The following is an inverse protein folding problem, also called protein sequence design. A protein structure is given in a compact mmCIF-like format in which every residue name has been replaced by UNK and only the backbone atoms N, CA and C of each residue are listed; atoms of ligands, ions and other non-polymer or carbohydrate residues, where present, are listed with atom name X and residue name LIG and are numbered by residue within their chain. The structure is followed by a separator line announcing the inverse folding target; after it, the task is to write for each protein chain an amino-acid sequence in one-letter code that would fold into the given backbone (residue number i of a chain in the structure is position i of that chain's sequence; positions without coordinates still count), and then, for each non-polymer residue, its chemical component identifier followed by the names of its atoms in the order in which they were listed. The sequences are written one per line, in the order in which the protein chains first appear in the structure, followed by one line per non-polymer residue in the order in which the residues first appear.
data_IF_297950181162
#
_entry.id   IF_297950181162
#
_cell.length_a   1.000
_cell.length_b   1.000
_cell.length_c   1.000
_cell.angle_alpha   90.00
_cell.angle_beta   90.00
_cell.angle_gamma   90.00
#
_symmetry.space_group_name_H-M   'P 1'
#
loop_
_entity.id
_entity.type
_entity.pdbx_description
1 polymer ?
#
# COMPACT_ATOMS: atom_id res chain seq x y z
N UNK A 1 23.47 -68.76 -23.67
CA UNK A 1 22.25 -69.38 -22.97
C UNK A 1 22.31 -68.09 -21.27
N UNK A 2 22.52 -67.23 -21.29
CA UNK A 2 21.14 -65.95 -21.32
C UNK A 2 20.20 -66.66 -20.55
N UNK A 3 20.37 -65.57 -18.97
CA UNK A 3 19.75 -65.21 -18.38
C UNK A 3 19.54 -64.48 -17.09
N UNK A 4 19.82 -63.22 -16.66
CA UNK A 4 19.05 -61.63 -16.52
C UNK A 4 18.56 -62.44 -15.10
N UNK A 5 18.55 -61.10 -13.84
CA UNK A 5 18.29 -60.57 -13.14
C UNK A 5 18.58 -59.61 -12.18
N UNK A 6 19.52 -58.70 -12.57
CA UNK A 6 18.29 -57.23 -11.47
C UNK A 6 18.98 -56.75 -10.39
N UNK A 7 19.26 -56.00 -9.83
CA UNK A 7 19.13 -55.33 -8.79
C UNK A 7 20.36 -53.63 -9.12
N UNK A 8 19.50 -52.75 -9.03
CA UNK A 8 19.10 -51.39 -8.42
C UNK A 8 20.31 -50.70 -7.92
N UNK A 9 20.30 -49.22 -7.78
CA UNK A 9 19.20 -48.48 -8.00
C UNK A 9 20.27 -47.08 -8.85
N UNK A 10 19.51 -46.65 -9.45
CA UNK A 10 19.68 -45.31 -10.44
C UNK A 10 20.82 -44.20 -9.56
N UNK A 11 21.81 -43.62 -10.12
CA UNK A 11 22.27 -42.13 -9.78
C UNK A 11 21.32 -41.60 -10.31
N UNK A 12 21.00 -40.68 -8.87
CA UNK A 12 20.24 -39.02 -9.18
C UNK A 12 21.00 -38.34 -9.43
N UNK A 13 20.75 -37.61 -10.58
CA UNK A 13 21.34 -36.49 -11.62
C UNK A 13 20.09 -35.27 -11.26
N UNK A 14 21.06 -34.34 -9.80
CA UNK A 14 20.07 -33.12 -9.70
C UNK A 14 20.34 -32.32 -10.45
N UNK A 15 19.63 -31.90 -11.21
CA UNK A 15 19.29 -30.50 -12.11
C UNK A 15 18.85 -29.69 -11.60
N UNK A 16 19.76 -28.50 -10.86
CA UNK A 16 18.98 -27.27 -10.51
C UNK A 16 18.77 -26.39 -11.44
N UNK A 17 17.47 -26.43 -12.24
CA UNK A 17 16.71 -25.01 -12.38
C UNK A 17 17.23 -23.95 -11.83
N UNK A 18 18.28 -23.15 -11.91
CA UNK A 18 17.31 -21.41 -11.39
C UNK A 18 16.77 -20.76 -11.92
N UNK A 19 15.14 -21.02 -11.78
CA UNK A 19 14.38 -20.30 -12.63
C UNK A 19 14.16 -18.96 -11.84
N UNK A 20 15.14 -17.87 -12.50
CA UNK A 20 15.05 -16.40 -12.27
C UNK A 20 13.65 -16.00 -12.86
N UNK A 21 12.43 -16.41 -11.64
CA UNK A 21 11.36 -15.49 -12.10
C UNK A 21 11.52 -14.10 -12.04
N UNK A 22 12.10 -13.40 -12.91
CA UNK A 22 11.84 -12.06 -13.31
C UNK A 22 10.61 -11.51 -12.23
N UNK A 23 11.02 -10.46 -11.78
CA UNK A 23 9.62 -9.45 -11.49
C UNK A 23 9.68 -8.08 -12.80
N UNK A 24 9.30 -8.58 -13.66
CA UNK A 24 8.99 -7.83 -14.83
C UNK A 24 7.96 -7.59 -14.16
N UNK A 25 7.60 -6.30 -13.30
CA UNK A 25 6.65 -5.96 -12.60
C UNK A 25 6.57 -4.90 -12.22
N UNK A 26 5.87 -3.68 -13.12
CA UNK A 26 5.97 -2.34 -13.19
C UNK A 26 7.04 -1.72 -12.92
N UNK A 27 7.91 -1.02 -13.54
CA UNK A 27 8.48 -0.03 -13.58
C UNK A 27 7.60 0.72 -13.85
N UNK A 28 6.52 1.43 -13.61
CA UNK A 28 5.68 2.53 -13.10
C UNK A 28 6.87 3.90 -13.26
N UNK A 29 6.66 4.82 -14.10
CA UNK A 29 7.60 5.85 -14.25
C UNK A 29 7.63 6.43 -12.07
N UNK A 30 9.27 6.38 -11.39
CA UNK A 30 8.97 6.72 -10.39
C UNK A 30 8.84 8.06 -10.20
N UNK A 31 8.06 8.35 -9.34
CA UNK A 31 7.68 9.74 -9.41
C UNK A 31 8.46 9.97 -8.60
N UNK A 32 9.04 11.19 -9.50
CA UNK A 32 9.97 12.54 -9.02
C UNK A 32 9.77 13.06 -7.81
N UNK A 33 10.47 12.62 -6.45
CA UNK A 33 10.26 13.39 -5.65
C UNK A 33 10.22 14.93 -5.29
N UNK A 34 9.07 15.69 -5.38
CA UNK A 34 9.05 16.65 -4.79
C UNK A 34 9.23 17.50 -3.79
N UNK A 35 9.80 18.34 -3.64
CA UNK A 35 10.53 19.19 -2.61
C UNK A 35 9.30 20.03 -1.80
N UNK A 36 8.31 20.19 -2.08
CA UNK A 36 7.30 21.09 -2.02
C UNK A 36 5.99 20.29 -1.85
N UNK A 37 5.53 20.16 -1.83
CA UNK A 37 3.89 20.07 -1.47
C UNK A 37 2.71 21.51 -1.12
N UNK A 38 2.02 21.97 -2.04
CA UNK A 38 1.81 23.41 -2.68
C UNK A 38 0.49 23.51 -1.61
N UNK A 39 -0.57 22.28 -1.76
CA UNK A 39 -2.17 22.59 -0.67
C UNK A 39 -1.98 21.37 0.25
N UNK A 40 -1.52 21.04 1.24
CA UNK A 40 -1.51 20.27 1.85
C UNK A 40 -2.78 20.13 2.51
N UNK A 41 -3.51 19.02 2.17
CA UNK A 41 -5.36 19.10 3.10
C UNK A 41 -5.26 18.16 4.45
N UNK A 42 -4.20 17.61 4.15
CA UNK A 42 -4.26 16.37 5.09
C UNK A 42 -2.54 15.40 5.48
N UNK A 43 -2.31 15.36 6.65
CA UNK A 43 -0.71 14.66 6.37
C UNK A 43 -1.12 13.49 7.87
N UNK A 44 -0.69 12.77 7.66
CA UNK A 44 -0.13 11.66 8.71
C UNK A 44 1.51 11.82 8.95
N UNK A 45 1.69 12.00 10.27
CA UNK A 45 2.96 11.47 10.71
C UNK A 45 3.64 10.00 10.10
N UNK A 46 4.97 10.25 10.05
CA UNK A 46 5.52 8.70 10.38
C UNK A 46 5.16 8.29 11.24
N UNK A 47 5.17 7.04 11.52
CA UNK A 47 4.70 6.20 12.81
C UNK A 47 6.09 5.63 13.46
N UNK A 48 7.20 5.57 12.87
CA UNK A 48 8.37 5.19 13.20
C UNK A 48 9.76 6.31 12.88
N UNK A 49 10.33 6.44 14.13
CA UNK A 49 11.43 7.81 13.46
C UNK A 49 12.19 7.95 12.12
N UNK A 50 12.68 6.59 11.09
CA UNK A 50 12.75 6.10 9.96
C UNK A 50 11.47 6.13 9.26
N UNK A 51 10.54 6.06 9.37
CA UNK A 51 9.18 5.94 9.05
C UNK A 51 8.53 7.04 8.15
N UNK A 52 7.91 6.56 6.93
CA UNK A 52 7.10 7.27 5.81
C UNK A 52 6.31 8.22 6.25
N UNK A 53 6.06 9.22 6.26
CA UNK A 53 4.75 9.93 6.65
C UNK A 53 3.80 10.04 5.20
N UNK A 54 2.45 10.65 5.33
CA UNK A 54 1.86 10.33 4.70
C UNK A 54 1.34 12.09 4.10
N UNK A 55 1.38 12.56 3.03
CA UNK A 55 0.36 14.08 3.00
C UNK A 55 -0.93 13.38 1.80
N UNK A 56 -1.82 14.42 1.63
CA UNK A 56 -2.70 14.71 0.77
C UNK A 56 -2.72 16.06 0.26
N UNK A 57 -2.30 16.24 -0.63
CA UNK A 57 -1.94 17.79 -1.60
C UNK A 57 -2.81 17.22 -2.53
N UNK A 58 -3.96 18.83 -3.14
CA UNK A 58 -5.04 18.57 -4.73
C UNK A 58 -5.40 17.62 -4.57
N UNK A 59 -5.86 16.26 -3.82
CA UNK A 59 -6.74 15.70 -3.81
C UNK A 59 -5.86 14.47 -3.95
N UNK A 60 -4.61 14.06 -3.98
CA UNK A 60 -3.20 13.09 -4.37
C UNK A 60 -3.18 12.88 -3.19
N UNK A 61 -2.52 11.38 -3.08
CA UNK A 61 -1.96 10.60 -1.95
C UNK A 61 -0.47 10.96 -2.02
N UNK A 62 0.30 11.48 -0.92
CA UNK A 62 2.11 11.26 -1.18
C UNK A 62 2.35 10.80 -0.39
N UNK A 63 3.40 9.72 -0.05
CA UNK A 63 4.27 9.85 0.89
C UNK A 63 5.75 9.91 0.86
N UNK A 64 5.86 10.36 1.86
CA UNK A 64 7.45 11.32 2.12
C UNK A 64 8.21 10.20 2.90
N UNK A 65 9.60 10.71 3.01
CA UNK A 65 10.66 10.77 3.92
C UNK A 65 11.98 11.54 3.94
N UNK A 66 11.61 11.94 4.81
CA UNK A 66 12.72 13.14 5.12
C UNK A 66 12.46 14.54 4.40
N UNK A 67 11.32 15.23 3.84
CA UNK A 67 10.92 15.96 3.33
C UNK A 67 11.02 15.72 1.64
N UNK A 68 11.48 14.39 1.31
CA UNK A 68 11.06 14.24 -0.22
C UNK A 68 9.90 13.41 -0.06
N UNK A 69 9.11 13.89 -0.93
CA UNK A 69 7.64 13.02 -1.04
C UNK A 69 7.41 12.76 -3.12
N UNK A 70 7.03 11.65 -2.86
CA UNK A 70 6.80 10.91 -4.07
C UNK A 70 4.86 10.48 -4.01
N UNK A 71 4.67 10.71 -4.86
CA UNK A 71 2.83 10.08 -5.65
C UNK A 71 2.85 9.16 -5.10
N UNK A 72 1.46 8.36 -4.37
CA UNK A 72 1.35 7.37 -4.22
C UNK A 72 -0.45 6.87 -5.02
N UNK A 73 -0.47 5.65 -5.39
CA UNK A 73 -1.44 5.12 -6.22
C UNK A 73 -2.30 4.84 -5.33
N UNK A 74 -3.79 5.68 -6.02
CA UNK A 74 -4.77 5.70 -5.18
C UNK A 74 -6.47 4.75 -5.46
N UNK A 75 -7.00 3.79 -5.01
CA UNK A 75 -8.09 3.60 -6.21
C UNK A 75 -8.29 4.68 -7.16
N UNK A 76 -9.01 3.63 -8.28
CA UNK A 76 -9.36 4.79 -9.77
C UNK A 76 -10.61 5.79 -9.49
N UNK A 77 -10.20 6.87 -9.72
CA UNK A 77 -11.22 7.46 -9.74
C UNK A 77 -11.37 8.57 -8.05
N UNK A 78 -10.83 7.93 -7.32
CA UNK A 78 -10.89 8.91 -5.77
C UNK A 78 -10.34 9.80 -5.67
N UNK A 79 -10.68 10.61 -5.20
CA UNK A 79 -10.20 12.07 -4.97
C UNK A 79 -9.75 11.84 -3.56
N UNK A 80 -8.78 11.62 -2.96
CA UNK A 80 -8.19 11.55 -1.64
C UNK A 80 -8.28 13.01 -0.83
N UNK A 81 -8.62 13.07 0.31
CA UNK A 81 -9.21 13.90 1.43
C UNK A 81 -8.70 13.87 2.60
N UNK A 82 -8.38 12.44 3.33
CA UNK A 82 -8.25 12.42 4.13
C UNK A 82 -7.15 11.48 4.75
N UNK A 83 -6.43 11.61 5.19
CA UNK A 83 -5.49 10.27 5.97
C UNK A 83 -4.95 9.98 6.96
N UNK A 84 -4.66 8.68 7.38
CA UNK A 84 -4.30 8.23 8.66
C UNK A 84 -3.46 7.00 8.77
N UNK A 85 -2.65 6.66 9.39
CA UNK A 85 -1.28 5.56 9.42
C UNK A 85 -2.07 4.84 10.81
N UNK A 86 -1.34 3.45 10.79
CA UNK A 86 -1.28 2.46 12.38
C UNK A 86 -0.28 3.09 12.76
N UNK A 87 -0.04 3.29 14.55
CA UNK A 87 1.27 3.41 14.63
C UNK A 87 2.34 2.56 15.12
N UNK A 88 1.15 1.60 15.46
CA UNK A 88 1.80 -0.06 15.27
C UNK A 88 2.43 -0.54 13.97
N UNK A 89 1.54 -0.30 12.79
CA UNK A 89 1.77 -1.14 11.84
C UNK A 89 1.85 0.00 10.79
N UNK A 90 2.67 0.08 10.32
CA UNK A 90 2.82 1.61 9.41
C UNK A 90 2.85 0.93 7.84
N UNK A 91 2.37 -0.24 7.82
CA UNK A 91 2.21 -0.60 6.10
C UNK A 91 0.61 -0.51 6.13
N UNK A 92 0.05 -0.26 7.36
CA UNK A 92 -1.50 0.08 7.34
C UNK A 92 -1.80 1.61 7.05
N UNK A 93 -2.58 2.31 6.35
CA UNK A 93 -2.87 3.36 5.99
C UNK A 93 -4.26 3.25 6.06
N UNK A 94 -5.06 4.46 5.83
CA UNK A 94 -6.67 4.40 5.93
C UNK A 94 -6.34 6.02 4.90
N UNK A 95 -7.67 5.97 3.93
CA UNK A 95 -7.71 7.20 2.97
C UNK A 95 -9.12 7.44 3.28
N UNK A 96 -9.63 8.32 3.61
CA UNK A 96 -11.16 9.01 3.03
C UNK A 96 -11.15 9.80 1.71
N UNK A 97 -12.42 9.15 1.10
CA UNK A 97 -12.77 9.42 -0.10
C UNK A 97 -13.43 11.15 0.08
N UNK A 98 -13.16 12.39 -1.08
CA UNK A 98 -14.38 13.76 -1.03
C UNK A 98 -14.89 13.06 -1.85
N UNK A 99 -15.14 12.14 -2.57
CA UNK A 99 -15.93 12.46 -3.92
C UNK A 99 -17.02 11.20 -3.71
N UNK A 100 -17.00 9.84 -2.83
CA UNK A 100 -18.00 8.47 -2.45
C UNK A 100 -17.78 8.78 -1.05
N UNK A 101 -18.61 8.34 -0.59
CA UNK A 101 -19.22 7.58 1.13
C UNK A 101 -18.32 6.33 1.79
N UNK A 102 -17.05 6.65 1.18
CA UNK A 102 -16.21 5.43 1.72
C UNK A 102 -14.97 5.64 2.25
N UNK A 103 -14.21 4.70 3.03
CA UNK A 103 -12.83 5.13 3.67
C UNK A 103 -12.21 3.44 2.81
N UNK A 104 -10.43 3.73 2.51
CA UNK A 104 -9.80 2.91 1.90
C UNK A 104 -9.19 2.84 2.88
N UNK A 105 -8.71 1.27 3.04
CA UNK A 105 -7.39 0.94 3.82
C UNK A 105 -6.53 0.07 3.02
N UNK A 106 -5.06 0.39 3.15
CA UNK A 106 -4.01 -0.42 3.01
C UNK A 106 -3.18 -1.10 3.56
N UNK A 107 -2.86 -2.15 3.28
CA UNK A 107 -2.01 -3.39 4.26
C UNK A 107 -0.26 -3.55 3.56
N UNK A 108 -0.40 -2.37 2.64
CA UNK A 108 1.06 -2.17 2.27
C UNK A 108 1.32 -1.18 1.46
N UNK A 109 1.27 0.16 3.17
CA UNK A 109 1.83 1.50 2.70
C UNK A 109 1.36 1.82 1.46
N UNK A 110 0.33 1.93 1.00
CA UNK A 110 -0.41 2.80 0.40
C UNK A 110 -0.37 2.33 -1.16
N UNK A 111 -0.08 0.84 -1.39
CA UNK A 111 0.28 -0.03 -2.80
C UNK A 111 -0.79 -0.42 -3.31
N UNK A 112 -1.92 -0.93 -2.43
CA UNK A 112 -2.64 -1.17 -2.66
C UNK A 112 -4.16 -1.30 -1.68
N UNK A 113 -5.09 -1.43 -2.40
CA UNK A 113 -6.34 -0.82 -1.53
C UNK A 113 -7.73 -1.36 -1.18
N UNK A 114 -8.13 -1.63 -0.15
CA UNK A 114 -9.90 -2.19 -0.22
C UNK A 114 -10.74 -1.59 0.34
N UNK A 115 -11.75 -1.41 -0.09
CA UNK A 115 -12.78 -0.05 -0.01
C UNK A 115 -13.69 -0.39 1.37
N UNK A 116 -14.08 0.35 2.03
CA UNK A 116 -15.46 0.53 2.95
C UNK A 116 -16.17 1.38 3.21
N UNK A 117 -17.42 0.84 2.35
CA UNK A 117 -18.70 1.88 2.39
C UNK A 117 -19.27 2.27 3.68
N UNK A 118 -19.59 3.38 3.99
CA UNK A 118 -19.69 3.49 5.47
C UNK A 118 -20.97 3.61 6.05
N UNK A 119 -22.32 4.38 4.75
CA UNK A 119 -23.57 4.16 4.57
C UNK A 119 -23.72 4.25 3.32
N UNK A 120 -24.60 3.34 2.40
CA UNK A 120 -24.94 3.82 1.22
C UNK A 120 -25.92 4.87 1.12
N UNK A 121 -26.50 4.84 1.82
CA UNK A 121 -27.86 5.92 1.86
C UNK A 121 -27.86 7.45 2.01
N UNK A 122 -25.84 7.74 2.93
CA UNK A 122 -25.84 8.61 2.98
C UNK A 122 -24.52 9.47 2.16
N UNK A 123 -25.19 10.55 1.78
CA UNK A 123 -24.76 11.48 0.65
C UNK A 123 -23.65 11.85 1.41
N UNK A 124 -22.29 11.93 0.79
CA UNK A 124 -21.16 13.13 1.30
C UNK A 124 -19.87 12.63 1.24
N UNK A 125 -18.83 13.03 1.11
CA UNK A 125 -17.25 12.86 1.33
C UNK A 125 -17.04 12.72 2.65
N UNK A 126 -15.68 12.24 2.78
CA UNK A 126 -15.05 11.66 3.92
C UNK A 126 -14.17 13.03 3.93
N UNK A 127 -14.10 13.62 5.04
CA UNK A 127 -13.96 14.96 5.75
C UNK A 127 -11.63 15.06 6.43
N UNK A 128 -12.23 13.89 7.43
CA UNK A 128 -11.26 13.44 8.07
C UNK A 128 -11.10 12.05 8.60
N UNK A 129 -9.97 11.36 9.08
CA UNK A 129 -10.19 10.37 9.73
C UNK A 129 -8.97 10.35 10.54
N UNK A 130 -8.76 9.07 11.92
CA UNK A 130 -8.46 9.28 12.92
C UNK A 130 -8.04 7.86 13.36
N UNK A 131 -7.45 7.48 13.39
CA UNK A 131 -7.27 5.70 13.77
C UNK A 131 -6.61 5.39 15.29
N UNK A 132 -6.67 5.12 16.08
CA UNK A 132 -6.95 4.42 17.17
C UNK A 132 -6.03 3.05 17.11
N UNK A 133 -4.79 2.98 17.48
CA UNK A 133 -3.96 1.59 16.74
C UNK A 133 -4.31 0.78 18.06
N UNK A 134 -4.33 0.92 18.90
CA UNK A 134 -4.94 0.19 20.51
C UNK A 134 -6.28 -0.31 20.30
N UNK A 135 -6.80 0.09 19.93
CA UNK A 135 -8.27 -0.43 20.02
C UNK A 135 -8.64 -0.72 18.90
N UNK A 136 -7.93 -0.46 17.79
CA UNK A 136 -8.08 -1.02 16.22
C UNK A 136 -9.00 -0.13 15.78
N UNK A 137 -10.10 1.53 16.22
CA UNK A 137 -10.88 1.51 15.75
C UNK A 137 -10.46 3.13 14.62
N UNK A 138 -11.30 2.69 13.56
CA UNK A 138 -11.15 4.02 12.72
C UNK A 138 -12.12 4.96 12.99
N UNK A 139 -12.03 6.56 13.38
CA UNK A 139 -12.78 7.57 13.50
C UNK A 139 -13.43 7.96 11.66
N UNK A 140 -14.21 8.56 11.48
CA UNK A 140 -14.35 9.20 10.31
C UNK A 140 -15.53 10.34 10.12
#
# INVERSE_FOLDING_TARGET
MILRILLTGTTLLLLTLVATVGAAGASGPKGVPISGLENVRAYAAAAQVDGRSYAVDGGRLYGGLNGAWEPLPAPRGVIVNAVAVDRVDSDIVYIGAANRHSVYVSHNGGKGWKEFSLDSKAIGGVTAVAFDAFNRLLYV
#
